data_IF_570325386930
#
_entry.id   IF_570325386930
#
_cell.length_a   1.000
_cell.length_b   1.000
_cell.length_c   1.000
_cell.angle_alpha   90.00
_cell.angle_beta   90.00
_cell.angle_gamma   90.00
#
_symmetry.space_group_name_H-M   'P 1'
#
loop_
_entity.id
_entity.type
_entity.pdbx_description
1 polymer ?
#
# COMPACT_ATOMS: atom_id res chain seq x y z
N UNK A 1 26.95 -9.60 -12.81
CA UNK A 1 25.28 -10.55 -12.85
C UNK A 1 24.83 -10.91 -11.67
N UNK A 2 23.75 -10.55 -11.36
CA UNK A 2 22.71 -11.37 -10.66
C UNK A 2 22.79 -12.86 -10.77
N UNK A 3 22.87 -13.83 -10.49
CA UNK A 3 22.90 -15.33 -10.79
C UNK A 3 21.40 -16.04 -10.93
N UNK A 4 21.08 -16.18 -12.21
CA UNK A 4 19.81 -16.19 -12.71
C UNK A 4 18.89 -17.93 -12.17
N UNK A 5 19.68 -18.36 -11.49
CA UNK A 5 19.48 -19.47 -10.92
C UNK A 5 19.03 -19.04 -9.31
N UNK A 6 19.88 -18.01 -8.63
CA UNK A 6 19.25 -17.38 -7.43
C UNK A 6 17.82 -16.85 -7.89
N UNK A 7 17.68 -16.17 -8.68
CA UNK A 7 17.31 -15.08 -8.72
C UNK A 7 15.79 -15.49 -9.18
N UNK A 8 15.65 -16.59 -9.81
CA UNK A 8 14.16 -17.64 -10.52
C UNK A 8 14.10 -18.10 -9.07
N UNK A 9 14.61 -18.91 -8.05
CA UNK A 9 14.25 -19.02 -6.81
C UNK A 9 13.66 -18.05 -5.92
N UNK A 10 14.29 -16.70 -6.05
CA UNK A 10 13.50 -15.18 -5.38
C UNK A 10 12.07 -15.37 -5.77
N UNK A 11 11.97 -15.67 -7.18
CA UNK A 11 10.59 -15.25 -7.71
C UNK A 11 9.53 -16.61 -7.80
N UNK A 12 9.80 -17.33 -7.14
CA UNK A 12 8.91 -18.67 -7.04
C UNK A 12 8.29 -18.50 -5.74
N UNK A 13 6.33 -18.66 -6.17
CA UNK A 13 5.60 -18.41 -5.51
C UNK A 13 5.43 -19.49 -4.41
N UNK A 14 4.83 -19.02 -2.99
CA UNK A 14 5.11 -19.78 -1.86
C UNK A 14 3.93 -19.20 -0.98
N UNK A 15 2.63 -20.37 -2.13
CA UNK A 15 1.32 -20.08 -1.26
C UNK A 15 1.13 -19.99 -0.09
N UNK A 16 2.08 -21.17 0.83
CA UNK A 16 1.79 -20.89 2.19
C UNK A 16 2.43 -20.07 2.71
N UNK A 17 3.65 -19.24 2.40
CA UNK A 17 4.23 -17.90 2.75
C UNK A 17 3.24 -16.89 2.70
N UNK A 18 2.24 -16.56 1.57
CA UNK A 18 1.37 -15.66 1.16
C UNK A 18 0.21 -15.79 2.20
N UNK A 19 -0.44 -17.55 1.78
CA UNK A 19 -1.66 -17.20 2.90
C UNK A 19 -1.44 -16.94 4.39
N UNK A 20 -0.48 -17.56 4.92
CA UNK A 20 0.27 -17.66 6.31
C UNK A 20 0.47 -15.98 6.28
N UNK A 21 0.86 -14.98 5.87
CA UNK A 21 1.00 -13.27 5.78
C UNK A 21 -0.70 -13.23 5.98
N UNK A 22 -1.58 -13.23 5.42
CA UNK A 22 -2.68 -12.70 5.00
C UNK A 22 -3.26 -12.93 6.20
N UNK A 23 -3.19 -14.93 7.24
CA UNK A 23 -3.55 -14.86 8.23
C UNK A 23 -3.12 -14.36 9.26
N UNK A 24 -2.23 -14.12 9.47
CA UNK A 24 -1.11 -13.55 10.32
C UNK A 24 -1.36 -11.88 10.41
N UNK A 25 -2.26 -11.39 9.24
CA UNK A 25 -2.94 -10.41 9.27
C UNK A 25 -3.83 -10.21 10.23
N UNK A 26 -4.77 -11.00 9.75
CA UNK A 26 -6.30 -11.04 10.41
C UNK A 26 -5.91 -11.49 11.75
N UNK A 27 -5.42 -12.65 11.91
CA UNK A 27 -5.42 -12.91 13.33
C UNK A 27 -4.86 -11.58 14.22
N UNK A 28 -3.68 -11.15 13.42
CA UNK A 28 -3.28 -9.63 14.66
C UNK A 28 -4.29 -8.69 14.91
N UNK A 29 -5.08 -8.51 13.48
CA UNK A 29 -6.19 -7.47 13.71
C UNK A 29 -7.48 -8.17 14.85
N UNK A 30 -7.65 -9.64 14.72
CA UNK A 30 -8.81 -9.92 15.46
C UNK A 30 -8.63 -10.07 16.88
N UNK A 31 -7.28 -10.62 17.14
CA UNK A 31 -6.60 -10.17 18.33
C UNK A 31 -6.38 -9.15 18.97
N UNK A 32 -6.29 -7.92 18.47
CA UNK A 32 -6.39 -6.38 18.71
C UNK A 32 -7.47 -5.84 19.00
N UNK A 33 -8.71 -6.58 18.69
CA UNK A 33 -10.21 -5.79 18.75
C UNK A 33 -10.32 -6.85 20.27
N UNK A 34 -9.77 -7.70 20.12
CA UNK A 34 -10.52 -8.73 21.76
C UNK A 34 -10.00 -8.14 22.64
N UNK A 35 -8.49 -7.94 22.89
CA UNK A 35 -8.04 -7.51 23.67
C UNK A 35 -8.36 -6.15 24.38
N UNK A 36 -8.77 -5.20 23.29
CA UNK A 36 -9.03 -3.74 23.38
C UNK A 36 -10.73 -4.35 24.13
N UNK A 37 -11.44 -5.48 23.32
CA UNK A 37 -12.83 -5.12 23.92
C UNK A 37 -12.66 -5.54 25.55
N UNK A 38 -11.68 -6.37 26.23
CA UNK A 38 -11.51 -7.34 27.32
C UNK A 38 -11.10 -6.40 28.57
N UNK A 39 -10.08 -4.97 27.58
CA UNK A 39 -9.63 -4.37 28.52
C UNK A 39 -10.41 -2.77 29.07
N UNK A 40 -11.17 -2.81 28.23
CA UNK A 40 -12.08 -1.86 27.85
C UNK A 40 -11.54 -0.35 28.59
N UNK A 41 -10.49 -0.08 28.01
CA UNK A 41 -9.79 1.16 28.45
C UNK A 41 -9.11 2.03 27.21
N UNK A 42 -9.28 3.29 26.95
CA UNK A 42 -9.18 4.18 26.05
C UNK A 42 -7.39 3.94 25.08
N UNK A 43 -6.47 3.70 26.33
CA UNK A 43 -5.49 3.26 25.64
C UNK A 43 -5.31 2.28 25.01
N UNK A 44 -5.97 0.79 25.69
CA UNK A 44 -6.27 -0.49 25.16
C UNK A 44 -6.48 -0.19 23.16
N UNK A 45 -7.81 0.45 23.53
CA UNK A 45 -8.57 0.99 21.90
C UNK A 45 -7.62 1.92 21.10
N UNK A 46 -6.96 2.68 21.55
CA UNK A 46 -5.76 3.50 20.63
C UNK A 46 -4.82 2.74 19.98
N UNK A 47 -4.51 1.77 21.27
CA UNK A 47 -3.06 0.85 20.45
C UNK A 47 -3.50 -0.26 19.56
N UNK A 48 -5.24 -1.00 19.37
CA UNK A 48 -6.11 -1.65 18.90
C UNK A 48 -6.25 -0.94 17.24
N UNK A 49 -6.56 1.00 17.51
CA UNK A 49 -6.37 1.17 15.96
C UNK A 49 -5.27 0.97 15.59
N UNK A 50 -4.33 1.51 16.24
CA UNK A 50 -2.82 1.44 15.32
C UNK A 50 -2.35 0.17 14.63
N UNK A 51 -2.34 -0.91 15.83
CA UNK A 51 -2.19 -2.02 15.45
C UNK A 51 -3.00 -2.40 14.25
N UNK A 52 -4.52 -2.62 14.02
CA UNK A 52 -5.77 -2.86 13.21
C UNK A 52 -5.35 -1.73 11.70
N UNK A 53 -4.54 -1.15 11.93
CA UNK A 53 -4.36 0.12 10.54
C UNK A 53 -3.24 -0.51 9.94
N UNK A 54 -2.28 -0.87 11.06
CA UNK A 54 -0.93 -1.32 10.23
C UNK A 54 -0.82 -2.67 10.12
N UNK A 55 -2.00 -3.66 10.23
CA UNK A 55 -2.13 -4.99 9.35
C UNK A 55 -3.46 -4.88 8.21
N UNK A 56 -4.16 -3.85 8.25
CA UNK A 56 -5.28 -3.42 7.36
C UNK A 56 -3.79 -2.93 6.00
N UNK A 57 -2.82 -2.25 6.62
CA UNK A 57 -1.92 -1.59 5.32
C UNK A 57 -0.94 -3.30 4.93
N UNK A 58 -1.14 -4.32 5.99
CA UNK A 58 -0.53 -5.63 5.49
C UNK A 58 -1.63 -6.09 4.45
N UNK A 59 -2.71 -6.41 4.83
CA UNK A 59 -3.33 -6.64 3.39
C UNK A 59 -3.25 -6.21 2.43
N UNK A 60 -3.25 -4.51 2.42
CA UNK A 60 -2.65 -3.78 1.35
C UNK A 60 -1.49 -4.06 0.38
N UNK A 61 -0.67 -4.55 1.63
CA UNK A 61 0.92 -5.31 0.70
C UNK A 61 0.43 -6.31 -0.05
N UNK A 62 -0.17 -7.15 0.57
CA UNK A 62 -0.60 -8.42 -0.39
C UNK A 62 -1.47 -8.49 -1.03
N UNK A 63 -2.10 -7.73 -1.23
CA UNK A 63 -3.16 -6.95 -2.09
C UNK A 63 -2.49 -7.12 -3.51
N UNK A 64 -1.37 -6.01 -3.12
CA UNK A 64 -0.34 -5.81 -3.99
C UNK A 64 0.37 -6.75 -4.98
N UNK A 65 0.85 -7.70 -3.57
CA UNK A 65 1.58 -8.67 -3.81
C UNK A 65 1.18 -9.82 -5.24
N UNK A 66 -0.46 -9.79 -4.70
CA UNK A 66 -1.55 -10.50 -5.95
C UNK A 66 -1.80 -9.69 -6.93
N UNK A 67 -1.22 -8.58 -7.33
CA UNK A 67 -1.71 -7.94 -8.38
C UNK A 67 -0.01 -8.29 -9.34
N UNK A 68 0.76 -8.98 -9.08
CA UNK A 68 2.25 -9.49 -9.63
C UNK A 68 2.18 -11.12 -9.52
N UNK A 69 0.57 -11.34 -9.27
CA UNK A 69 0.36 -13.07 -9.63
C UNK A 69 1.51 -13.70 -8.11
N UNK A 70 1.58 -13.11 -7.37
CA UNK A 70 2.65 -13.71 -6.07
C UNK A 70 2.06 -14.28 -5.36
N UNK A 71 0.48 -14.71 -4.84
CA UNK A 71 -0.53 -15.13 -4.05
C UNK A 71 -0.26 -16.89 -4.18
N UNK A 72 -0.91 -16.95 -5.21
CA UNK A 72 -1.26 -18.45 -5.72
C UNK A 72 -0.49 -18.82 -7.41
N UNK A 73 0.33 -19.94 -7.33
CA UNK A 73 0.62 -20.40 -8.40
C UNK A 73 -0.38 -20.74 -9.61
N UNK A 74 -1.94 -20.45 -9.18
CA UNK A 74 -2.95 -21.04 -10.12
C UNK A 74 -3.82 -19.63 -10.24
N UNK A 75 -3.55 -18.63 -11.84
CA UNK A 75 -4.38 -17.15 -11.75
C UNK A 75 -5.28 -17.01 -10.79
N UNK A 76 -6.81 -18.04 -11.52
CA UNK A 76 -7.76 -17.98 -10.56
C UNK A 76 -7.74 -17.80 -9.10
N UNK A 77 -6.77 -17.94 -8.50
CA UNK A 77 -7.06 -18.46 -6.89
C UNK A 77 -6.03 -17.73 -6.77
N UNK A 78 -5.26 -16.97 -7.10
CA UNK A 78 -4.03 -15.90 -6.65
C UNK A 78 -5.22 -14.41 -6.93
N UNK A 79 -6.30 -14.46 -7.76
CA UNK A 79 -7.19 -13.19 -7.76
C UNK A 79 -8.25 -13.41 -6.89
N UNK A 80 -8.80 -14.97 -6.72
CA UNK A 80 -9.97 -14.78 -5.78
C UNK A 80 -9.52 -14.34 -4.43
N UNK A 81 -7.93 -15.39 -3.67
CA UNK A 81 -7.59 -14.86 -2.39
C UNK A 81 -7.03 -13.54 -2.25
N UNK A 82 -6.60 -12.77 -3.05
CA UNK A 82 -6.17 -11.19 -3.28
C UNK A 82 -7.58 -10.34 -3.28
N UNK A 83 -8.45 -10.63 -3.92
CA UNK A 83 -9.97 -9.86 -3.84
C UNK A 83 -10.61 -10.18 -2.35
N UNK A 84 -10.09 -11.15 -1.86
CA UNK A 84 -11.76 -11.35 -1.06
C UNK A 84 -11.08 -11.40 0.31
N UNK A 85 -9.80 -11.60 0.74
CA UNK A 85 -8.84 -11.65 1.72
C UNK A 85 -8.23 -10.21 2.29
N UNK A 86 -8.29 -9.44 0.96
CA UNK A 86 -7.30 -8.47 1.29
C UNK A 86 -7.56 -6.75 0.58
N UNK A 87 -8.08 -6.97 -0.72
CA UNK A 87 -8.78 -6.26 -1.39
C UNK A 87 -9.98 -6.03 -0.87
N UNK A 88 -10.89 -6.70 -0.91
CA UNK A 88 -12.52 -6.10 -0.69
C UNK A 88 -12.87 -5.89 0.60
N UNK A 89 -12.12 -6.40 1.69
CA UNK A 89 -12.00 -6.10 2.64
C UNK A 89 -11.58 -4.48 3.01
N UNK A 90 -10.47 -3.71 2.25
CA UNK A 90 -10.35 -2.66 2.38
C UNK A 90 -11.33 -1.54 1.49
N UNK A 91 -12.20 -2.43 0.89
CA UNK A 91 -12.89 -1.57 -0.35
C UNK A 91 -12.23 -1.16 -1.40
N UNK A 92 -11.47 -2.20 -1.86
CA UNK A 92 -10.66 -1.60 -3.41
C UNK A 92 -10.93 -3.42 -4.02
N UNK A 93 -10.26 -2.78 -5.18
CA UNK A 93 -10.23 -4.22 -6.53
C UNK A 93 -8.78 -4.42 -6.54
N UNK A 94 -8.53 -5.66 -6.11
CA UNK A 94 -6.85 -5.84 -6.86
C UNK A 94 -6.54 -5.73 -8.27
N UNK A 95 -7.63 -6.16 -8.82
CA UNK A 95 -7.53 -6.49 -10.62
C UNK A 95 -7.29 -5.36 -10.97
N UNK A 96 -8.53 -4.21 -10.49
CA UNK A 96 -8.79 -2.78 -11.05
C UNK A 96 -7.20 -2.17 -10.96
N UNK A 97 -6.48 -2.31 -9.34
CA UNK A 97 -5.46 -1.83 -9.15
C UNK A 97 -4.32 -2.39 -10.16
N UNK A 98 -4.10 -3.80 -10.54
CA UNK A 98 -3.16 -4.35 -11.28
C UNK A 98 -3.25 -3.81 -12.26
N UNK A 99 -3.89 -2.76 -13.18
CA UNK A 99 -3.46 -2.40 -14.54
C UNK A 99 -3.13 -1.21 -14.13
N UNK A 100 -3.59 -0.05 -13.49
CA UNK A 100 -2.94 1.23 -13.07
C UNK A 100 -1.29 0.70 -12.54
N UNK A 101 -1.39 0.24 -11.57
CA UNK A 101 0.11 -0.27 -11.14
C UNK A 101 0.93 -0.78 -12.16
N UNK A 102 0.64 -1.84 -12.88
CA UNK A 102 1.71 -2.77 -14.38
C UNK A 102 1.86 -1.18 -14.76
N UNK A 103 1.35 -0.29 -15.14
CA UNK A 103 1.92 0.89 -15.76
C UNK A 103 2.28 1.58 -15.21
N UNK A 104 2.55 1.92 -14.49
CA UNK A 104 2.85 2.47 -13.19
C UNK A 104 4.51 1.47 -13.13
N UNK A 105 4.63 0.46 -13.11
CA UNK A 105 5.97 -0.10 -13.16
C UNK A 105 6.62 0.06 -14.59
N UNK A 106 6.13 -0.27 -15.73
CA UNK A 106 6.53 0.21 -16.86
C UNK A 106 6.64 1.61 -17.18
N UNK A 107 6.57 2.49 -16.97
CA UNK A 107 6.50 3.80 -17.07
C UNK A 107 7.15 4.85 -15.86
N UNK A 108 7.65 3.75 -15.28
CA UNK A 108 8.05 4.29 -13.87
C UNK A 108 9.70 5.76 -13.67
N UNK A 109 8.76 6.48 -13.05
CA UNK A 109 9.49 8.05 -13.24
C UNK A 109 9.17 8.59 -14.60
N UNK A 110 8.32 8.23 -15.38
CA UNK A 110 7.76 9.19 -16.91
C UNK A 110 6.73 10.10 -16.81
N UNK A 111 6.67 10.68 -18.11
CA UNK A 111 4.99 11.14 -18.10
C UNK A 111 4.24 10.09 -18.04
N UNK A 112 4.72 9.10 -18.44
CA UNK A 112 3.12 8.00 -18.64
C UNK A 112 3.27 7.10 -17.42
N UNK A 113 3.94 7.43 -16.23
CA UNK A 113 3.44 7.02 -15.05
C UNK A 113 2.45 7.78 -14.72
N UNK A 114 1.14 6.60 -14.56
CA UNK A 114 0.00 7.62 -13.84
C UNK A 114 0.04 7.81 -12.29
N UNK A 115 0.73 7.33 -12.07
CA UNK A 115 1.21 8.06 -10.25
C UNK A 115 2.37 9.14 -10.52
N UNK A 116 2.88 9.26 -11.51
CA UNK A 116 3.68 10.88 -11.65
C UNK A 116 3.12 11.90 -12.54
N UNK A 117 2.04 11.48 -12.83
CA UNK A 117 0.69 12.29 -13.54
C UNK A 117 0.06 13.22 -12.64
N UNK A 118 -0.45 12.23 -11.60
CA UNK A 118 -1.16 13.04 -10.31
C UNK A 118 -0.49 13.68 -9.40
N UNK A 119 1.28 13.99 -9.76
CA UNK A 119 1.68 14.39 -8.79
C UNK A 119 2.58 15.80 -9.19
N UNK A 120 2.62 15.45 -10.70
CA UNK A 120 3.07 16.53 -11.65
C UNK A 120 2.25 17.71 -12.02
N UNK A 121 2.52 19.31 -12.68
CA UNK A 121 2.02 19.45 -13.45
C UNK A 121 2.26 19.47 -14.91
N UNK A 122 1.53 19.75 -16.29
CA UNK A 122 2.07 19.28 -17.38
C UNK A 122 3.52 20.01 -17.71
N UNK A 123 4.00 20.56 -17.00
CA UNK A 123 5.53 21.34 -17.09
C UNK A 123 6.35 19.95 -16.49
N UNK A 124 5.95 19.36 -15.97
CA UNK A 124 6.38 18.21 -14.74
C UNK A 124 7.31 18.57 -13.51
N UNK A 125 6.63 19.73 -13.53
CA UNK A 125 6.88 20.13 -12.06
C UNK A 125 6.25 20.00 -10.88
N UNK A 126 6.46 18.88 -9.41
CA UNK A 126 5.67 18.45 -8.59
C UNK A 126 5.02 20.00 -8.09
N UNK A 127 3.54 19.29 -7.91
CA UNK A 127 2.67 20.47 -6.97
C UNK A 127 2.81 20.77 -6.10
N UNK A 128 2.22 21.43 -5.40
CA UNK A 128 2.72 22.13 -3.96
C UNK A 128 2.67 21.23 -2.96
N UNK A 129 1.64 20.42 -2.87
CA UNK A 129 1.09 19.35 -1.88
C UNK A 129 2.98 18.25 -1.64
N UNK A 130 3.10 17.99 -3.32
CA UNK A 130 4.22 17.44 -3.47
C UNK A 130 5.81 17.89 -3.32
N UNK A 131 6.10 19.10 -3.26
CA UNK A 131 7.29 19.51 -3.36
C UNK A 131 7.79 19.42 -1.61
N UNK A 132 8.75 18.46 -1.98
CA UNK A 132 9.77 18.22 -1.35
C UNK A 132 11.46 18.54 -1.28
N UNK A 133 12.27 19.08 -0.24
CA UNK A 133 11.92 18.99 1.23
C UNK A 133 11.12 20.03 1.77
N UNK A 134 9.77 19.59 2.62
CA UNK A 134 8.93 20.89 2.88
C UNK A 134 9.30 21.22 4.34
N UNK A 135 9.31 22.29 5.05
CA UNK A 135 8.87 22.67 7.03
C UNK A 135 7.98 21.79 7.46
N UNK A 136 8.65 21.16 8.45
CA UNK A 136 8.47 19.67 9.54
C UNK A 136 6.97 20.38 9.92
N UNK A 137 6.58 21.59 10.25
CA UNK A 137 4.82 21.73 10.34
C UNK A 137 4.25 21.21 9.79
N UNK A 138 4.65 21.66 8.06
CA UNK A 138 3.97 21.51 7.05
C UNK A 138 3.59 19.39 6.75
N UNK A 139 4.81 18.92 6.76
CA UNK A 139 4.65 17.58 6.79
C UNK A 139 3.78 16.95 8.04
N UNK A 140 4.47 17.24 9.41
CA UNK A 140 3.65 17.34 10.58
C UNK A 140 1.64 17.58 10.34
N UNK A 141 1.42 18.18 9.71
CA UNK A 141 0.22 18.55 9.68
C UNK A 141 -0.32 17.80 8.60
N UNK A 142 0.46 17.50 7.74
CA UNK A 142 -0.12 16.68 6.29
C UNK A 142 -0.42 14.88 7.70
N UNK A 143 0.26 14.55 8.38
CA UNK A 143 0.28 13.57 9.08
C UNK A 143 -0.83 13.30 9.80
N UNK A 144 -1.37 14.25 10.65
CA UNK A 144 -1.76 14.34 11.74
C UNK A 144 -3.46 14.49 10.79
N UNK A 145 -3.51 15.31 9.33
CA UNK A 145 -4.73 15.32 9.24
C UNK A 145 -4.86 14.33 8.49
N UNK A 146 -4.80 13.10 8.33
CA UNK A 146 -5.00 12.00 7.70
C UNK A 146 -5.34 11.21 9.61
N UNK A 147 -4.23 11.27 10.35
CA UNK A 147 -5.23 10.49 11.62
C UNK A 147 -6.06 11.34 12.22
N UNK A 148 -6.84 12.25 11.85
CA UNK A 148 -8.05 12.45 12.08
C UNK A 148 -8.90 12.64 11.50
N UNK A 149 -8.95 11.48 10.02
CA UNK A 149 -10.39 11.16 9.24
C UNK A 149 -10.29 12.42 8.08
N UNK A 150 -9.50 12.93 7.83
CA UNK A 150 -9.68 14.03 6.74
C UNK A 150 -9.22 13.58 5.41
N UNK A 151 -8.81 12.37 5.40
CA UNK A 151 -8.69 11.78 4.19
C UNK A 151 -9.83 11.07 3.97
N UNK A 152 -10.84 10.94 4.60
CA UNK A 152 -12.25 10.36 3.88
C UNK A 152 -13.13 11.66 3.64
N UNK A 153 -12.85 13.16 4.15
CA UNK A 153 -13.27 13.66 2.97
C UNK A 153 -12.70 14.13 2.09
N UNK A 154 -11.71 14.07 1.91
CA UNK A 154 -10.86 13.94 0.48
C UNK A 154 -11.10 13.13 -0.38
N UNK A 155 -11.60 11.91 0.16
CA UNK A 155 -11.92 10.59 -0.47
C UNK A 155 -13.33 10.90 -1.16
N UNK A 156 -14.51 10.83 -0.49
CA UNK A 156 -15.38 11.34 -0.70
C UNK A 156 -15.86 12.35 -1.56
N UNK A 157 -15.11 13.78 -1.24
CA UNK A 157 -15.12 14.73 -2.34
C UNK A 157 -14.55 14.63 -3.69
N UNK A 158 -13.62 13.07 -4.05
CA UNK A 158 -13.26 12.89 -5.10
C UNK A 158 -13.80 12.56 -6.22
N UNK A 159 -14.65 11.13 -5.12
CA UNK A 159 -16.20 10.17 -5.74
C UNK A 159 -16.79 10.74 -5.93
N UNK A 160 -17.64 12.29 -5.53
CA UNK A 160 -18.44 12.81 -5.81
C UNK A 160 -18.07 13.93 -7.29
N UNK A 161 -16.95 14.35 -7.51
CA UNK A 161 -16.40 14.55 -8.54
C UNK A 161 -15.94 13.65 -9.78
N UNK A 162 -15.76 12.70 -9.38
CA UNK A 162 -15.86 11.41 -10.23
C UNK A 162 -17.52 11.27 -10.99
N UNK A 163 -18.19 10.95 -9.65
CA UNK A 163 -20.06 10.33 -10.23
C UNK A 163 -20.46 11.96 -10.84
N UNK A 164 -19.86 13.16 -10.81
CA UNK A 164 -20.09 14.50 -11.70
C UNK A 164 -19.64 14.32 -13.31
N UNK A 165 -18.59 13.89 -13.36
CA UNK A 165 -17.90 13.83 -14.45
C UNK A 165 -17.87 12.30 -15.33
N UNK A 166 -18.62 11.31 -14.01
CA UNK A 166 -19.44 10.15 -15.19
C UNK A 166 -20.75 10.45 -15.78
N UNK A 167 -21.07 11.24 -15.94
CA UNK A 167 -21.97 11.26 -16.92
C UNK A 167 -21.68 11.86 -18.40
N UNK A 168 -20.52 10.60 -18.65
CA UNK A 168 -20.28 10.81 -19.72
C UNK A 168 -19.13 9.33 -20.10
N UNK A 169 -19.48 8.53 -21.07
CA UNK A 169 -18.94 6.97 -21.73
C UNK A 169 -18.17 6.20 -20.22
N UNK A 170 -18.50 5.06 -20.04
CA UNK A 170 -17.84 3.62 -19.14
C UNK A 170 -16.81 3.60 -21.16
N UNK A 171 -15.50 3.74 -21.26
CA UNK A 171 -14.64 3.05 -21.93
C UNK A 171 -13.97 1.96 -20.74
N UNK A 172 -14.20 0.89 -21.67
CA UNK A 172 -13.12 -0.63 -21.86
C UNK A 172 -14.18 -2.17 -21.34
N UNK A 173 -15.04 -2.01 -22.68
CA UNK A 173 -15.87 -3.31 -22.68
C UNK A 173 -14.94 -4.21 -23.65
N UNK A 174 -13.51 -4.40 -23.69
CA UNK A 174 -13.20 -5.68 -24.47
C UNK A 174 -12.95 -6.82 -23.54
N UNK A 175 -13.16 -7.98 -24.28
CA UNK A 175 -12.64 -9.36 -24.06
C UNK A 175 -11.86 -9.33 -21.99
N UNK A 176 -12.65 -9.37 -21.52
CA UNK A 176 -12.83 -10.03 -19.98
C UNK A 176 -13.17 -11.68 -19.60
N UNK A 177 -12.29 -12.43 -18.90
CA UNK A 177 -12.43 -13.45 -18.89
C UNK A 177 -13.46 -14.17 -18.25
N UNK A 178 -14.09 -15.53 -18.13
CA UNK A 178 -15.00 -15.62 -17.48
C UNK A 178 -14.81 -15.62 -15.91
N UNK A 179 -13.78 -16.06 -15.68
CA UNK A 179 -13.16 -15.70 -14.13
C UNK A 179 -13.20 -14.36 -13.66
N UNK A 180 -13.10 -13.43 -14.63
CA UNK A 180 -13.10 -12.04 -14.00
C UNK A 180 -14.31 -11.68 -13.83
N UNK A 181 -15.90 -11.95 -14.69
CA UNK A 181 -16.91 -11.72 -14.71
C UNK A 181 -17.35 -12.54 -13.33
N UNK A 182 -17.12 -13.88 -12.99
CA UNK A 182 -17.14 -14.44 -11.40
C UNK A 182 -17.28 -13.30 -10.57
N UNK A 183 -15.93 -12.68 -10.37
CA UNK A 183 -15.32 -12.10 -9.34
C UNK A 183 -15.89 -11.10 -9.15
N UNK A 184 -16.23 -10.55 -10.65
CA UNK A 184 -17.30 -9.32 -10.57
C UNK A 184 -18.38 -9.02 -10.04
N UNK A 185 -19.12 -10.28 -10.20
CA UNK A 185 -20.63 -10.32 -9.35
C UNK A 185 -20.36 -11.22 -8.02
N UNK A 186 -19.23 -11.87 -7.92
CA UNK A 186 -19.24 -11.97 -6.21
C UNK A 186 -18.99 -10.90 -5.56
N UNK A 187 -18.40 -9.41 -5.88
CA UNK A 187 -17.97 -8.43 -5.13
C UNK A 187 -19.62 -8.24 -4.31
N UNK A 188 -20.55 -8.10 -4.95
CA UNK A 188 -21.51 -7.19 -4.08
C UNK A 188 -22.21 -8.47 -3.20
N UNK A 189 -22.19 -9.53 -3.34
CA UNK A 189 -22.41 -10.79 -2.65
C UNK A 189 -21.97 -10.36 -1.29
N UNK A 190 -20.69 -10.45 -1.54
CA UNK A 190 -19.30 -10.39 -0.43
C UNK A 190 -19.71 -9.16 0.67
N UNK A 191 -20.01 -8.19 -0.13
CA UNK A 191 -20.53 -6.61 1.09
C UNK A 191 -21.97 -6.89 1.50
N UNK A 192 -23.18 -7.15 0.76
CA UNK A 192 -23.90 -7.85 0.84
C UNK A 192 -24.44 -9.01 2.15
N UNK A 193 -23.48 -9.75 2.23
CA UNK A 193 -23.24 -10.89 3.26
C UNK A 193 -22.39 -10.44 4.47
N UNK A 194 -21.86 -9.44 4.14
CA UNK A 194 -21.10 -8.56 5.43
C UNK A 194 -22.46 -7.85 5.97
N UNK A 195 -23.12 -7.17 5.63
CA UNK A 195 -24.28 -6.12 5.83
C UNK A 195 -25.34 -7.31 6.76
N UNK A 196 -25.22 -8.47 6.40
CA UNK A 196 -26.23 -9.36 6.63
C UNK A 196 -25.48 -9.96 8.30
N UNK A 197 -23.90 -10.58 7.81
CA UNK A 197 -23.57 -11.06 9.02
C UNK A 197 -23.65 -9.55 10.52
N UNK A 198 -23.16 -8.58 9.80
CA UNK A 198 -22.75 -6.76 10.93
C UNK A 198 -24.35 -6.98 11.52
N UNK A 199 -25.46 -7.17 10.61
CA UNK A 199 -26.95 -7.33 11.34
C UNK A 199 -27.30 -7.83 11.87
N UNK A 200 -27.47 -9.05 11.77
CA UNK A 200 -27.41 -10.06 12.61
C UNK A 200 -26.40 -10.53 14.15
N UNK A 201 -25.54 -9.83 13.63
CA UNK A 201 -24.54 -10.18 15.08
C UNK A 201 -24.37 -8.73 16.38
N UNK A 202 -25.17 -7.86 15.68
CA UNK A 202 -25.14 -6.29 16.35
C UNK A 202 -23.63 -6.04 16.05
N UNK A 203 -23.00 -6.49 14.95
CA UNK A 203 -21.76 -6.13 14.96
C UNK A 203 -21.02 -4.91 14.35
N UNK A 204 -22.14 -3.98 14.12
CA UNK A 204 -21.64 -2.36 13.83
C UNK A 204 -21.33 -1.45 14.32
N UNK A 205 -21.37 -1.74 15.80
CA UNK A 205 -20.46 -0.87 16.61
C UNK A 205 -18.65 -0.82 16.50
N UNK A 206 -18.44 -2.80 16.66
CA UNK A 206 -17.06 -3.54 16.24
C UNK A 206 -16.90 -3.20 15.07
N UNK A 207 -17.39 -3.45 14.04
CA UNK A 207 -17.22 -2.39 12.88
C UNK A 207 -16.49 -1.36 12.21
N UNK A 208 -17.43 -0.47 13.39
CA UNK A 208 -17.24 0.78 13.49
C UNK A 208 -16.19 1.21 13.63
N UNK A 209 -15.60 0.89 15.10
CA UNK A 209 -15.05 1.12 15.92
C UNK A 209 -13.24 0.36 15.43
N UNK A 210 -13.47 -0.86 14.72
CA UNK A 210 -12.07 -1.65 14.76
C UNK A 210 -11.59 -2.00 13.16
N UNK A 211 -13.01 -1.39 12.53
CA UNK A 211 -12.46 -1.40 11.24
C UNK A 211 -12.40 -0.28 10.48
N UNK A 212 -13.12 0.25 10.46
CA UNK A 212 -13.61 1.79 10.10
C UNK A 212 -12.64 2.96 10.18
N UNK A 213 -12.66 3.06 11.54
CA UNK A 213 -11.66 3.98 12.41
C UNK A 213 -10.10 3.74 12.24
N UNK A 214 -9.40 2.61 11.96
CA UNK A 214 -8.22 2.28 11.68
C UNK A 214 -8.15 2.56 10.34
N UNK A 215 -8.65 2.28 9.06
CA UNK A 215 -8.75 2.32 7.93
C UNK A 215 -8.79 3.83 7.35
N UNK A 216 -9.54 4.57 8.26
CA UNK A 216 -9.41 6.15 7.77
C UNK A 216 -8.67 7.53 8.87
N UNK A 217 -7.80 6.74 9.85
CA UNK A 217 -6.96 7.02 10.32
C UNK A 217 -5.98 6.62 9.63
N UNK A 218 -5.17 5.72 10.66
CA UNK A 218 -3.88 4.78 10.95
C UNK A 218 -3.18 4.79 9.16
N UNK A 219 -4.34 4.00 8.76
CA UNK A 219 -4.43 3.12 7.08
C UNK A 219 -4.31 4.77 6.56
N UNK A 220 -4.49 5.50 6.47
CA UNK A 220 -4.71 6.62 5.66
C UNK A 220 -3.38 6.98 5.98
N UNK A 221 -3.01 7.56 6.70
CA UNK A 221 -1.49 8.27 7.07
C UNK A 221 -0.94 7.23 6.69
N UNK A 222 -0.01 6.14 7.10
CA UNK A 222 0.46 5.22 6.52
C UNK A 222 0.77 4.93 5.01
N UNK A 223 -0.08 5.00 4.34
CA UNK A 223 -0.70 5.01 2.97
C UNK A 223 0.44 5.66 2.68
N UNK A 224 -0.02 7.20 2.70
CA UNK A 224 0.35 8.39 2.30
C UNK A 224 1.77 8.91 2.63
N UNK A 225 2.66 8.63 3.74
CA UNK A 225 3.51 8.24 4.58
C UNK A 225 4.36 7.31 3.71
N UNK A 226 3.65 6.26 3.20
CA UNK A 226 4.59 5.45 2.01
C UNK A 226 4.74 5.94 0.78
N UNK A 227 4.11 6.42 0.71
CA UNK A 227 4.04 7.16 -0.98
C UNK A 227 4.85 8.32 -1.01
N UNK A 228 5.21 8.69 0.27
CA UNK A 228 6.33 9.99 0.04
C UNK A 228 7.18 9.22 0.37
N UNK A 229 8.08 8.18 0.64
CA UNK A 229 8.94 7.96 1.52
C UNK A 229 9.79 7.15 0.08
N UNK A 230 8.43 6.09 -0.87
CA UNK A 230 8.99 5.44 -1.32
C UNK A 230 9.07 6.58 -3.23
N UNK A 231 9.09 7.42 -2.84
CA UNK A 231 8.28 8.03 -4.35
C UNK A 231 8.40 9.68 -4.19
N UNK A 232 8.25 10.35 -3.46
CA UNK A 232 7.64 12.00 -3.61
C UNK A 232 8.34 12.54 -2.68
N UNK A 233 9.26 12.18 -1.75
CA UNK A 233 10.12 12.51 -0.64
C UNK A 233 11.16 12.48 -1.18
N UNK A 234 11.95 12.54 -2.58
CA UNK A 234 12.82 12.34 -2.84
C UNK A 234 13.67 13.80 -3.34
N UNK A 235 14.72 14.56 -2.34
CA UNK A 235 14.96 15.92 -2.92
C UNK A 235 15.68 15.96 -4.27
N UNK A 236 14.76 16.92 -4.93
CA UNK A 236 15.23 17.37 -6.11
C UNK A 236 15.58 16.51 -7.31
N UNK A 237 14.86 15.08 -7.34
CA UNK A 237 14.85 14.30 -8.43
C UNK A 237 13.55 13.25 -8.90
N UNK A 238 13.94 12.59 -9.41
CA UNK A 238 12.68 11.47 -9.70
C UNK A 238 13.36 10.23 -9.24
N UNK A 239 12.74 9.14 -8.78
CA UNK A 239 13.24 8.09 -8.02
C UNK A 239 12.34 7.28 -7.93
N UNK A 240 12.99 6.00 -6.82
CA UNK A 240 12.62 5.04 -5.63
C UNK A 240 13.39 5.38 -4.74
N UNK A 241 13.06 4.71 -3.13
CA UNK A 241 13.71 4.25 -2.57
C UNK A 241 13.29 3.50 -1.72
N UNK A 242 13.99 2.51 -1.41
CA UNK A 242 14.15 1.53 -0.13
C UNK A 242 14.48 1.70 1.03
N UNK A 243 13.46 1.89 2.17
CA UNK A 243 13.82 2.38 3.82
C UNK A 243 13.72 0.91 4.46
N UNK A 244 15.07 0.60 4.96
CA UNK A 244 15.95 -0.39 5.56
C UNK A 244 14.82 -0.27 7.15
N UNK A 245 14.02 -0.97 7.74
CA UNK A 245 13.17 -0.52 8.90
C UNK A 245 13.29 -1.30 9.96
N UNK A 246 13.20 -0.88 11.47
CA UNK A 246 13.45 -1.75 12.54
C UNK A 246 12.13 -2.77 12.10
N UNK A 247 12.04 -3.75 13.40
CA UNK A 247 11.23 -4.51 13.40
C UNK A 247 9.46 -3.82 14.02
N UNK A 248 9.74 -2.44 14.66
CA UNK A 248 8.40 -1.78 14.96
C UNK A 248 8.08 -1.10 13.42
N UNK A 249 9.29 -0.54 12.51
CA UNK A 249 9.00 0.09 11.36
C UNK A 249 8.41 -0.89 10.51
N UNK A 250 9.22 -2.04 10.25
CA UNK A 250 7.93 -3.35 9.77
C UNK A 250 6.62 -3.29 10.18
N UNK A 251 6.57 -3.42 11.61
CA UNK A 251 5.35 -3.80 11.95
C UNK A 251 4.37 -2.21 11.67
N UNK A 252 5.14 -1.40 12.22
CA UNK A 252 3.60 -0.59 11.81
C UNK A 252 3.44 0.43 10.75
N UNK A 253 4.47 0.50 10.22
CA UNK A 253 4.85 1.05 8.55
C UNK A 253 5.07 0.44 7.31
N UNK A 254 5.84 -0.50 7.56
CA UNK A 254 6.32 -1.46 5.90
C UNK A 254 5.76 -2.91 6.44
N UNK A 255 5.07 -3.68 6.67
CA UNK A 255 4.83 -4.76 6.79
C UNK A 255 5.54 -5.38 5.60
N UNK A 256 5.21 -7.18 5.29
CA UNK A 256 5.43 -7.98 4.66
C UNK A 256 6.84 -7.33 3.50
N UNK A 257 7.64 -7.09 4.18
CA UNK A 257 9.46 -6.28 3.38
C UNK A 257 8.47 -5.11 2.31
N UNK A 258 7.36 -4.69 2.41
CA UNK A 258 7.27 -3.87 1.41
C UNK A 258 8.32 -2.11 1.18
N UNK A 259 8.69 -2.08 2.67
CA UNK A 259 9.70 -0.98 2.17
C UNK A 259 10.94 -1.18 1.72
N UNK A 260 11.60 -2.62 0.61
CA UNK A 260 12.16 -2.92 0.06
C UNK A 260 11.91 -2.43 -1.71
N UNK A 261 11.13 -1.16 -1.31
CA UNK A 261 10.47 -0.66 -2.94
C UNK A 261 10.88 -0.50 -4.09
N UNK A 262 12.50 0.31 -3.41
CA UNK A 262 13.54 0.42 -4.91
C UNK A 262 13.53 -1.50 -5.51
N UNK A 263 13.24 -2.16 -4.72
CA UNK A 263 14.23 -3.77 -5.31
C UNK A 263 13.21 -4.35 -5.55
N UNK A 264 11.82 -3.52 -5.56
CA UNK A 264 10.73 -4.16 -5.82
C UNK A 264 10.14 -3.29 -7.68
N UNK A 265 10.53 -2.18 -7.56
CA UNK A 265 10.96 -2.05 -8.58
C UNK A 265 11.59 -2.18 -9.96
N UNK A 266 12.75 -2.47 -9.22
CA UNK A 266 14.16 -3.57 -9.98
C UNK A 266 13.39 -4.86 -10.48
N UNK A 267 13.58 -5.75 -10.02
CA UNK A 267 13.08 -6.90 -9.96
C UNK A 267 11.33 -7.37 -8.99
N UNK A 268 10.21 -6.77 -9.88
CA UNK A 268 8.87 -6.87 -9.35
C UNK A 268 8.44 -8.37 -9.35
N UNK A 269 9.06 -9.61 -10.09
CA UNK A 269 8.44 -10.56 -9.83
C UNK A 269 9.10 -11.44 -8.94
N UNK A 270 10.02 -10.75 -8.00
CA UNK A 270 10.78 -11.26 -6.68
C UNK A 270 9.80 -11.11 -5.26
N UNK A 271 9.66 -12.12 -5.22
CA UNK A 271 8.18 -12.43 -4.21
C UNK A 271 8.70 -11.50 -2.71
N UNK A 272 7.67 -10.72 -1.74
CA UNK A 272 7.95 -9.83 -0.55
C UNK A 272 9.08 -11.03 0.14
N UNK A 273 8.77 -12.20 0.47
CA UNK A 273 9.69 -12.91 1.83
C UNK A 273 11.19 -13.07 0.87
N UNK A 274 11.59 -12.63 -0.02
CA UNK A 274 12.54 -12.87 -0.81
C UNK A 274 13.55 -11.12 -1.40
N UNK A 275 12.69 -10.39 -0.84
CA UNK A 275 13.09 -9.03 -1.40
C UNK A 275 14.34 -8.47 -0.33
N UNK A 276 14.27 -8.90 1.35
CA UNK A 276 15.87 -8.79 1.88
C UNK A 276 16.62 -9.47 1.16
N UNK A 277 16.57 -10.67 0.77
CA UNK A 277 17.36 -11.54 0.34
C UNK A 277 18.28 -10.74 -1.06
N UNK A 278 17.11 -10.35 -1.87
CA UNK A 278 17.54 -9.50 -3.40
C UNK A 278 18.36 -7.89 -2.94
N UNK A 279 17.70 -7.69 -1.75
CA UNK A 279 18.86 -6.09 -1.10
C UNK A 279 20.11 -6.60 -0.96
N UNK A 280 20.24 -7.19 -0.34
CA UNK A 280 21.91 -7.90 -0.17
C UNK A 280 22.60 -7.94 -1.58
N UNK A 281 21.62 -8.68 -2.84
CA UNK A 281 22.61 -8.87 -3.47
C UNK A 281 22.79 -7.90 -4.49
N UNK A 282 21.93 -6.62 -4.38
CA UNK A 282 21.94 -5.20 -5.02
C UNK A 282 22.57 -4.47 -4.73
N UNK A 283 22.83 -4.33 -2.91
CA UNK A 283 23.53 -3.14 -2.02
C UNK A 283 24.99 -3.51 -2.36
N UNK A 284 25.01 -4.65 -2.34
CA UNK A 284 26.81 -5.56 -2.78
C UNK A 284 27.85 -5.23 -4.26
N UNK A 285 25.94 -4.96 -4.95
CA UNK A 285 26.78 -4.57 -6.24
C UNK A 285 27.01 -2.52 -6.72
N UNK A 286 26.16 -2.00 -5.76
CA UNK A 286 26.33 -0.56 -5.70
C UNK A 286 25.12 -0.20 -6.28
N UNK A 287 23.74 -0.56 -6.34
CA UNK A 287 22.72 -0.35 -7.41
C UNK A 287 22.03 0.65 -6.58
N UNK A 288 22.30 0.85 -5.53
CA UNK A 288 21.20 2.03 -4.44
C UNK A 288 22.06 3.51 -4.91
N UNK A 289 22.25 4.25 -5.81
CA UNK A 289 22.51 5.39 -5.93
C UNK A 289 21.20 6.85 -5.91
N UNK A 290 21.59 7.35 -6.52
CA UNK A 290 20.39 8.40 -6.88
C UNK A 290 19.01 8.55 -7.21
N UNK A 291 18.69 7.68 -8.07
CA UNK A 291 17.50 7.04 -8.85
C UNK A 291 16.74 5.52 -7.93
N UNK A 292 18.03 4.98 -7.28
CA UNK A 292 16.92 4.40 -6.77
C UNK A 292 17.40 4.36 -5.02
N UNK A 293 17.38 5.37 -3.83
CA UNK A 293 17.59 5.64 -3.11
C UNK A 293 17.64 4.51 -1.84
N UNK A 294 18.45 4.59 -0.88
CA UNK A 294 18.47 3.51 0.30
C UNK A 294 18.33 4.66 1.81
N UNK A 295 17.10 4.62 2.51
CA UNK A 295 17.48 5.45 4.03
C UNK A 295 17.14 4.31 4.57
N UNK A 296 17.80 4.50 5.84
CA UNK A 296 17.54 3.52 7.20
C UNK A 296 16.43 4.37 8.11
N UNK A 297 15.46 3.87 8.38
CA UNK A 297 14.18 3.77 9.21
C UNK A 297 13.52 5.15 8.45
N UNK A 298 12.05 5.25 8.75
CA UNK A 298 11.00 6.76 9.03
C UNK A 298 11.39 7.55 9.42
N UNK A 299 12.72 7.43 10.62
CA UNK A 299 12.82 9.13 10.88
C UNK A 299 14.26 9.61 9.68
N UNK A 300 15.17 8.70 9.02
CA UNK A 300 15.58 9.06 8.08
C UNK A 300 14.90 9.75 6.65
N UNK A 301 13.92 9.06 6.16
CA UNK A 301 12.94 9.60 5.48
C UNK A 301 12.67 10.85 6.18
N UNK A 302 11.97 11.02 7.26
CA UNK A 302 11.61 12.48 7.68
C UNK A 302 12.69 13.65 7.45
N UNK A 303 13.83 13.17 8.07
CA UNK A 303 14.96 14.32 7.77
C UNK A 303 14.87 14.67 6.46
N UNK A 304 15.03 13.71 5.58
CA UNK A 304 15.70 13.85 4.08
C UNK A 304 14.63 14.44 3.58
N UNK A 305 13.04 14.51 3.43
CA UNK A 305 11.55 15.22 3.12
C UNK A 305 11.73 16.18 4.04
N UNK A 306 12.49 16.84 4.68
CA UNK A 306 12.16 18.34 5.67
C UNK A 306 13.02 19.43 5.25
N UNK A 307 14.43 18.28 5.50
CA UNK A 307 15.90 19.16 5.45
C UNK A 307 15.96 19.19 3.84
N UNK A 308 16.37 20.91 3.45
CA UNK A 308 16.98 21.02 2.07
C UNK A 308 18.78 20.46 2.46
N UNK A 309 18.48 19.56 0.85
CA UNK A 309 20.22 19.59 0.75
C UNK A 309 21.13 20.38 0.88
N UNK A 310 22.13 20.99 1.08
CA UNK A 310 23.16 21.77 0.77
C UNK A 310 23.28 22.11 -1.04
N UNK A 311 22.88 23.51 -1.41
CA UNK A 311 22.82 23.46 -3.15
C UNK A 311 24.27 22.72 -3.17
N UNK A 312 24.16 22.07 -4.30
CA UNK A 312 25.87 21.61 -5.01
C UNK A 312 26.60 23.31 -4.94
N UNK A 313 27.98 22.79 -4.64
CA UNK A 313 28.80 24.29 -5.12
C UNK A 313 29.17 24.03 -6.29
#
# INVERSE_FOLDING_TARGET
>A
RVDAAALRAMMRVDARASLGAIALDWGVIACAALLSEAAAHPLAYLLAVITIGARQHGLGVMMHEGAHLGLHKRRALNDFIGELLAAWPLFVSMRGYRAHHNEHHRNLNTRDDPDFCYRTREDGSPRPEFRFPMPRRRFARMLVSDLLGLGLVRMLGTLRRIGESRGGKDASSSTRAPSDRALDAARPVFYLALVVALTLTGGWRSFALYWLVPLFTWLAMVTRLRGVAEHWGLNGGVGTRTTISSWLGRFLLAPHNIGYHADHHLFPAVRFHALPELHRVLAARGVFTSDFRETRGYTGVFRECTTPSPAPE
#
